data_IF_627007486751
#
_entry.id   IF_627007486751
#
_cell.length_a   1.000
_cell.length_b   1.000
_cell.length_c   1.000
_cell.angle_alpha   90.00
_cell.angle_beta   90.00
_cell.angle_gamma   90.00
#
_symmetry.space_group_name_H-M   'P 1'
#
loop_
_entity.id
_entity.type
_entity.pdbx_description
1 polymer ?
#
# COMPACT_ATOMS: atom_id res chain seq x y z
N UNK A 1 -5.36 40.18 39.73
CA UNK A 1 -5.69 41.51 38.63
C UNK A 1 -5.06 42.32 38.20
N UNK A 2 -3.83 42.05 37.60
CA UNK A 2 -2.32 42.93 37.44
C UNK A 2 -2.53 43.56 36.00
N UNK A 3 -3.64 43.74 35.88
CA UNK A 3 -3.73 43.79 33.76
C UNK A 3 -3.24 45.30 33.69
N UNK A 4 -3.08 46.30 34.43
CA UNK A 4 -2.52 47.76 33.99
C UNK A 4 -1.82 47.76 35.41
N UNK A 5 -0.98 47.89 34.60
CA UNK A 5 0.37 48.85 34.95
C UNK A 5 0.68 50.10 34.63
N UNK A 6 0.16 51.18 34.82
CA UNK A 6 0.60 52.32 34.48
C UNK A 6 1.83 53.15 34.97
N UNK A 7 2.51 53.67 34.56
CA UNK A 7 3.72 54.08 35.35
C UNK A 7 3.53 55.79 34.80
N UNK A 8 3.56 56.71 35.80
CA UNK A 8 3.34 58.20 35.22
C UNK A 8 4.71 59.05 35.50
N UNK A 9 5.38 59.38 34.87
CA UNK A 9 6.80 60.21 35.14
C UNK A 9 6.22 61.95 34.73
N UNK A 10 6.80 62.80 35.17
CA UNK A 10 6.45 63.69 34.89
C UNK A 10 8.16 64.51 34.27
N UNK A 11 7.89 64.89 33.26
CA UNK A 11 9.43 65.33 31.95
C UNK A 11 10.13 66.69 32.94
N UNK A 12 10.82 67.23 32.64
CA UNK A 12 11.82 68.23 33.07
C UNK A 12 11.01 69.56 32.67
N UNK A 13 9.81 69.40 31.80
CA UNK A 13 8.98 71.27 31.81
C UNK A 13 7.20 70.88 32.87
N UNK A 14 7.25 69.52 33.11
CA UNK A 14 6.32 69.42 34.50
C UNK A 14 5.07 68.77 33.43
N UNK A 15 5.12 68.19 32.32
CA UNK A 15 3.95 67.69 31.55
C UNK A 15 4.53 66.01 32.30
N UNK A 16 3.16 65.51 32.59
CA UNK A 16 2.81 64.21 32.73
C UNK A 16 3.16 63.14 31.53
N UNK A 17 4.35 62.15 31.66
CA UNK A 17 3.83 61.05 30.77
C UNK A 17 3.22 59.78 31.20
N UNK A 18 2.38 59.12 30.51
CA UNK A 18 2.01 57.90 31.17
C UNK A 18 2.39 56.84 30.27
N UNK A 19 3.44 56.03 30.51
CA UNK A 19 3.31 54.69 30.09
C UNK A 19 2.58 53.77 30.22
N UNK A 20 1.87 53.59 28.87
CA UNK A 20 0.90 52.18 29.48
C UNK A 20 1.47 50.69 28.62
N UNK A 21 1.79 49.70 29.14
CA UNK A 21 1.86 48.66 29.05
C UNK A 21 0.88 48.04 28.30
N UNK A 22 0.73 48.22 26.73
CA UNK A 22 -0.02 47.32 25.74
C UNK A 22 0.34 46.01 26.39
N UNK A 23 -0.86 44.87 26.90
CA UNK A 23 -0.34 43.48 26.76
C UNK A 23 -0.10 43.24 25.13
N UNK A 24 1.21 42.92 25.96
CA UNK A 24 1.99 42.12 24.40
C UNK A 24 0.67 40.99 23.75
N UNK A 25 -0.42 40.79 22.90
CA UNK A 25 -0.96 39.69 22.30
C UNK A 25 0.00 38.50 22.54
N UNK A 26 -0.15 37.65 23.62
CA UNK A 26 0.49 36.69 23.91
C UNK A 26 0.23 35.96 22.54
N UNK A 27 1.68 35.57 21.93
CA UNK A 27 1.33 34.61 20.85
C UNK A 27 0.58 32.99 20.98
N UNK A 28 0.43 32.47 20.08
CA UNK A 28 -0.69 30.91 20.39
C UNK A 28 -0.19 30.33 22.15
N UNK A 29 -1.16 30.83 23.17
CA UNK A 29 -1.13 29.99 24.12
C UNK A 29 -0.10 29.09 24.69
N UNK A 30 1.05 29.07 25.06
CA UNK A 30 1.84 27.82 25.04
C UNK A 30 1.41 26.80 25.29
N UNK A 31 0.26 26.52 25.86
CA UNK A 31 -0.92 25.46 26.62
C UNK A 31 -1.71 24.84 25.37
N UNK A 32 -2.07 26.00 24.60
CA UNK A 32 -2.67 25.37 22.90
C UNK A 32 -1.61 24.65 21.90
N UNK A 33 -0.23 25.34 22.32
CA UNK A 33 0.78 24.67 21.49
C UNK A 33 1.08 23.02 21.99
N UNK A 34 1.18 23.20 23.29
CA UNK A 34 1.77 21.99 23.60
C UNK A 34 0.58 21.17 23.88
N UNK A 35 -0.76 20.53 23.88
CA UNK A 35 -2.09 20.39 23.58
C UNK A 35 -1.82 19.67 21.77
N UNK A 36 -1.82 20.91 21.10
CA UNK A 36 -1.21 20.56 19.43
C UNK A 36 -0.69 19.45 19.23
N UNK A 37 0.42 19.71 19.80
CA UNK A 37 2.19 18.63 20.08
C UNK A 37 1.59 17.15 20.58
N UNK A 38 0.71 17.17 21.84
CA UNK A 38 0.37 16.00 22.70
C UNK A 38 -0.47 15.13 21.61
N UNK A 39 -1.44 15.89 20.64
CA UNK A 39 -2.34 15.43 20.09
C UNK A 39 -1.94 15.01 18.86
N UNK A 40 -0.80 15.75 18.25
CA UNK A 40 -0.07 15.08 17.10
C UNK A 40 0.90 13.84 17.15
N UNK A 41 1.12 13.92 18.36
CA UNK A 41 2.12 12.46 18.74
C UNK A 41 1.27 11.43 19.15
N UNK A 42 0.18 11.74 19.90
CA UNK A 42 -0.82 10.25 19.53
C UNK A 42 -1.33 9.93 18.63
N UNK A 43 -1.86 10.73 17.60
CA UNK A 43 -1.93 10.67 16.26
C UNK A 43 -0.75 9.94 16.02
N UNK A 44 0.06 10.05 15.51
CA UNK A 44 1.37 9.52 15.32
C UNK A 44 1.45 7.87 15.82
N UNK A 45 1.16 7.95 17.03
CA UNK A 45 1.42 6.72 17.68
C UNK A 45 0.70 6.32 17.25
N UNK A 46 -0.74 6.28 16.90
CA UNK A 46 -2.19 5.45 16.76
C UNK A 46 -2.13 5.14 15.14
N UNK A 47 -1.95 6.06 14.34
CA UNK A 47 -1.53 5.94 13.07
C UNK A 47 -0.24 4.68 13.22
N UNK A 48 0.75 4.64 13.73
CA UNK A 48 2.15 3.61 13.43
C UNK A 48 1.52 2.56 14.16
N UNK A 49 0.40 2.25 15.19
CA UNK A 49 0.14 1.00 15.86
C UNK A 49 -1.11 -0.04 15.20
N UNK A 50 -1.57 0.87 14.35
CA UNK A 50 -2.83 -0.02 13.96
C UNK A 50 -2.87 0.15 12.17
N UNK A 51 -2.03 1.30 11.63
CA UNK A 51 -2.04 0.16 10.69
C UNK A 51 -1.84 -1.24 10.31
N UNK A 52 -2.35 -1.59 9.01
CA UNK A 52 -2.80 -2.90 8.87
C UNK A 52 -0.87 -3.29 8.10
N UNK A 53 -0.59 -2.88 8.08
CA UNK A 53 1.11 -2.76 7.50
C UNK A 53 2.00 -2.83 8.01
N UNK A 54 3.07 -3.82 7.98
CA UNK A 54 4.01 -3.98 8.96
C UNK A 54 4.94 -2.69 8.93
N UNK A 55 5.70 -2.29 10.14
CA UNK A 55 6.17 -1.05 10.11
C UNK A 55 7.46 -1.67 10.96
N UNK A 56 8.55 -1.42 10.22
CA UNK A 56 10.23 -1.47 11.47
C UNK A 56 10.64 0.11 11.01
N UNK A 57 11.25 0.48 11.59
CA UNK A 57 12.30 1.45 11.87
C UNK A 57 13.74 1.03 12.46
N UNK A 58 14.92 1.66 11.40
CA UNK A 58 16.44 1.12 11.83
C UNK A 58 17.27 2.56 11.99
N UNK A 59 18.00 2.64 12.86
CA UNK A 59 18.81 3.44 12.97
C UNK A 59 19.48 3.45 11.81
N UNK A 60 20.96 4.48 11.63
CA UNK A 60 21.55 4.33 10.34
C UNK A 60 22.95 3.11 10.26
N UNK A 61 23.05 2.51 11.26
CA UNK A 61 23.80 1.55 11.54
C UNK A 61 22.94 0.42 10.95
N UNK A 62 21.97 0.28 10.91
CA UNK A 62 20.92 -0.76 10.48
C UNK A 62 20.30 -1.35 11.68
N UNK A 63 20.73 -1.15 12.58
CA UNK A 63 19.80 -1.79 14.18
C UNK A 63 18.79 -1.21 14.18
N UNK A 64 17.46 -2.47 14.62
CA UNK A 64 16.18 -2.14 14.97
C UNK A 64 15.80 -0.87 15.96
N UNK A 65 15.04 -0.24 15.80
CA UNK A 65 15.22 1.23 17.46
C UNK A 65 13.75 1.09 17.56
N UNK A 66 12.56 0.44 16.22
CA UNK A 66 11.33 0.31 16.42
C UNK A 66 9.93 -0.16 15.32
N UNK A 67 9.10 -1.08 15.82
CA UNK A 67 8.59 -1.69 15.05
C UNK A 67 6.34 -1.86 15.75
N UNK A 68 6.04 -1.90 14.85
CA UNK A 68 4.40 -1.73 15.20
C UNK A 68 3.56 -3.24 15.33
N UNK A 69 2.75 -3.45 15.64
CA UNK A 69 1.81 -4.12 16.26
C UNK A 69 1.53 -5.29 15.50
N UNK A 70 1.29 -4.86 13.76
CA UNK A 70 1.28 -5.60 12.72
C UNK A 70 2.59 -5.97 12.28
N UNK A 71 3.42 -5.45 12.23
CA UNK A 71 4.78 -6.11 12.20
C UNK A 71 4.94 -7.57 13.31
N UNK A 72 4.61 -6.92 14.22
CA UNK A 72 4.64 -8.27 15.56
C UNK A 72 3.75 -9.39 15.54
N UNK A 73 2.90 -9.41 15.22
CA UNK A 73 1.72 -10.11 14.40
C UNK A 73 2.39 -10.77 13.22
N UNK A 74 2.56 -10.23 12.16
CA UNK A 74 2.90 -10.83 10.72
C UNK A 74 4.22 -11.69 10.73
N UNK A 75 5.16 -11.59 11.81
CA UNK A 75 6.67 -11.88 12.16
C UNK A 75 6.13 -13.36 13.39
N UNK A 76 4.99 -13.35 14.20
CA UNK A 76 4.82 -14.25 15.13
C UNK A 76 6.23 -13.60 16.06
N UNK A 77 6.39 -12.45 16.51
CA UNK A 77 7.03 -12.26 17.73
C UNK A 77 6.14 -11.95 18.93
N UNK A 78 6.50 -12.72 19.86
CA UNK A 78 5.69 -12.24 21.43
C UNK A 78 5.62 -10.61 21.46
N UNK A 79 6.77 -10.82 21.78
CA UNK A 79 7.52 -9.20 22.34
C UNK A 79 8.27 -8.54 21.43
N UNK A 80 8.40 -7.09 21.22
CA UNK A 80 9.31 -6.01 20.57
C UNK A 80 10.28 -6.27 20.84
N UNK A 81 10.74 -6.17 22.41
CA UNK A 81 12.05 -6.35 23.17
C UNK A 81 13.38 -7.78 22.69
N UNK A 82 12.35 -8.43 22.16
CA UNK A 82 12.81 -9.93 21.99
C UNK A 82 13.70 -9.87 20.46
N UNK A 83 13.33 -8.81 19.56
CA UNK A 83 14.06 -8.20 18.64
C UNK A 83 14.41 -6.51 18.47
N UNK A 84 13.98 -6.12 19.14
CA UNK A 84 14.95 -4.41 18.89
C UNK A 84 16.37 -5.22 19.30
N UNK A 85 17.37 -4.50 18.99
CA UNK A 85 18.91 -4.77 18.81
C UNK A 85 19.25 -5.21 17.49
N UNK A 86 18.03 -5.72 16.73
CA UNK A 86 18.77 -6.89 15.56
C UNK A 86 19.37 -6.03 14.95
N UNK A 87 20.30 -6.35 13.84
CA UNK A 87 21.11 -5.64 12.57
C UNK A 87 20.47 -6.54 11.09
N UNK A 88 19.93 -5.17 10.12
CA UNK A 88 18.77 -5.67 9.03
C UNK A 88 20.02 -5.80 7.73
N UNK A 89 21.30 -5.50 7.93
CA UNK A 89 22.14 -6.02 7.58
C UNK A 89 22.81 -7.99 7.52
N UNK A 90 22.59 -7.91 8.79
CA UNK A 90 22.98 -9.70 8.89
C UNK A 90 21.39 -10.37 9.05
N UNK A 91 20.40 -10.28 8.26
CA UNK A 91 19.12 -10.52 7.99
C UNK A 91 19.40 -11.78 6.84
N UNK A 92 19.25 -12.82 7.34
CA UNK A 92 19.76 -13.59 6.13
C UNK A 92 19.09 -13.58 4.76
N UNK A 93 17.89 -13.59 5.48
CA UNK A 93 16.98 -13.92 3.91
C UNK A 93 16.49 -12.56 3.29
N UNK A 94 16.99 -11.14 3.49
CA UNK A 94 17.07 -10.13 2.89
C UNK A 94 17.78 -9.80 1.46
N UNK A 95 17.01 -9.39 0.51
CA UNK A 95 18.02 -9.40 -0.48
C UNK A 95 18.93 -8.37 -0.73
N UNK A 96 19.75 -9.14 -1.34
CA UNK A 96 21.37 -8.39 -1.11
C UNK A 96 21.12 -7.01 -2.01
N UNK A 97 20.90 -6.79 -2.66
CA UNK A 97 20.42 -5.51 -3.35
C UNK A 97 19.64 -4.42 -2.10
N UNK A 98 18.58 -4.79 -1.85
CA UNK A 98 17.95 -3.89 -0.76
C UNK A 98 18.76 -3.54 0.02
N UNK A 99 20.01 -4.53 0.84
CA UNK A 99 21.08 -3.96 1.68
C UNK A 99 21.96 -2.87 1.38
N UNK A 100 22.12 -3.36 -0.12
CA UNK A 100 23.11 -2.33 -0.48
C UNK A 100 22.19 -1.08 -1.00
N UNK A 101 21.27 -1.04 -1.44
CA UNK A 101 20.17 0.29 -1.69
C UNK A 101 20.21 1.17 0.06
N UNK A 102 19.87 0.46 0.84
CA UNK A 102 20.00 1.00 2.03
C UNK A 102 21.41 1.69 1.97
N UNK A 103 22.26 0.93 2.60
CA UNK A 103 23.50 1.59 2.48
C UNK A 103 23.94 2.96 1.86
N UNK A 104 22.98 3.15 0.19
CA UNK A 104 23.34 4.17 -0.38
C UNK A 104 21.87 5.13 -0.12
N UNK A 105 21.06 5.28 1.04
CA UNK A 105 20.33 5.28 1.27
C UNK A 105 19.64 6.22 0.02
N UNK A 106 19.28 4.86 -1.06
CA UNK A 106 18.23 4.80 -2.08
C UNK A 106 16.69 4.11 -1.57
N UNK A 107 15.66 5.08 -1.92
CA UNK A 107 14.55 4.04 -1.85
C UNK A 107 14.02 2.71 -3.09
N UNK A 108 13.65 2.21 -2.07
CA UNK A 108 13.02 0.73 -3.10
C UNK A 108 11.85 0.20 -2.84
N UNK A 109 11.23 -0.72 -3.77
CA UNK A 109 10.51 -1.68 -3.63
C UNK A 109 11.09 -2.87 -4.04
N UNK A 110 10.95 -4.05 -3.28
CA UNK A 110 10.97 -5.35 -3.53
C UNK A 110 10.05 -6.45 -2.85
N UNK A 111 9.72 -7.62 -3.95
CA UNK A 111 8.84 -8.67 -3.13
C UNK A 111 9.86 -10.05 -3.68
N UNK A 112 9.66 -10.52 -2.28
CA UNK A 112 10.83 -11.54 -2.42
C UNK A 112 9.84 -12.89 -1.15
N UNK A 113 10.02 -14.20 -1.24
CA UNK A 113 9.95 -14.68 -0.49
C UNK A 113 10.49 -14.62 0.83
N UNK A 114 10.14 -14.99 1.80
CA UNK A 114 10.28 -15.04 3.16
C UNK A 114 10.37 -16.21 3.93
N UNK A 115 11.81 -17.23 3.70
CA UNK A 115 11.57 -17.80 4.49
C UNK A 115 11.85 -18.38 6.38
N UNK A 116 11.12 -18.38 6.65
CA UNK A 116 11.09 -18.38 8.49
C UNK A 116 12.16 -19.52 9.13
N UNK A 117 12.27 -21.07 7.57
CA UNK A 117 13.26 -22.23 8.08
C UNK A 117 14.76 -21.53 8.10
N UNK A 118 14.88 -20.69 7.06
CA UNK A 118 16.25 -19.93 6.52
C UNK A 118 16.44 -18.55 7.39
N UNK A 119 16.17 -18.25 8.63
CA UNK A 119 16.16 -17.36 9.42
C UNK A 119 17.42 -17.64 10.35
N UNK A 120 17.57 -18.79 11.00
CA UNK A 120 18.51 -18.99 12.29
C UNK A 120 17.95 -18.60 12.78
N UNK A 121 19.38 -17.52 14.05
CA UNK A 121 19.12 -17.34 15.10
C UNK A 121 19.36 -15.93 15.04
N UNK A 122 18.75 -15.10 13.34
CA UNK A 122 18.26 -13.49 13.75
C UNK A 122 17.05 -13.44 14.47
N UNK A 123 16.39 -14.08 14.39
CA UNK A 123 14.79 -13.88 15.13
C UNK A 123 15.02 -15.23 16.33
N UNK A 124 15.81 -14.75 17.79
CA UNK A 124 16.08 -15.92 18.62
C UNK A 124 14.42 -16.69 18.49
N UNK A 125 13.41 -16.34 18.57
CA UNK A 125 11.97 -16.14 19.55
C UNK A 125 11.11 -16.29 18.80
N UNK A 126 11.22 -16.20 17.60
CA UNK A 126 9.95 -16.71 16.71
C UNK A 126 9.65 -18.03 16.41
N UNK A 127 8.21 -18.36 16.58
CA UNK A 127 7.39 -19.61 16.64
C UNK A 127 6.90 -20.06 14.90
N UNK A 128 7.24 -18.90 13.80
CA UNK A 128 6.69 -19.22 12.64
C UNK A 128 7.55 -19.81 11.98
N UNK A 129 6.73 -20.64 11.26
CA UNK A 129 7.39 -21.70 10.13
C UNK A 129 6.65 -21.52 8.69
N UNK A 130 7.53 -21.87 7.85
CA UNK A 130 7.17 -22.04 6.46
C UNK A 130 7.12 -20.51 5.88
N UNK A 131 6.68 -19.89 4.62
CA UNK A 131 6.72 -18.84 3.73
C UNK A 131 6.16 -17.98 3.90
N UNK A 132 6.08 -16.68 3.64
CA UNK A 132 5.25 -15.32 3.21
C UNK A 132 6.15 -14.94 1.93
N UNK A 133 5.07 -14.33 1.18
CA UNK A 133 5.28 -14.07 -0.17
C UNK A 133 5.46 -12.09 0.25
N UNK A 134 6.55 -11.48 0.87
CA UNK A 134 6.78 -10.47 1.33
C UNK A 134 6.52 -9.39 0.16
N UNK A 135 6.16 -8.03 0.23
CA UNK A 135 6.32 -7.12 -0.71
C UNK A 135 6.94 -5.77 0.56
N UNK A 136 8.18 -5.84 0.30
CA UNK A 136 8.64 -4.57 1.17
C UNK A 136 9.32 -3.19 0.58
N UNK A 137 8.96 -2.29 1.21
CA UNK A 137 9.02 -1.10 0.86
C UNK A 137 10.37 -0.40 1.68
N UNK A 138 11.42 0.07 1.16
CA UNK A 138 12.98 0.44 2.04
C UNK A 138 13.00 2.14 1.74
N UNK A 139 12.52 3.11 2.73
CA UNK A 139 12.90 4.51 2.42
C UNK A 139 13.87 4.73 3.09
N UNK A 140 14.33 6.10 2.90
CA UNK A 140 15.37 6.89 4.24
C UNK A 140 14.50 8.08 4.74
N UNK A 141 14.73 7.99 5.85
CA UNK A 141 14.39 9.64 6.89
C UNK A 141 15.07 10.30 7.11
N UNK A 142 14.97 11.48 6.52
CA UNK A 142 15.38 12.73 6.90
C UNK A 142 15.10 13.53 7.88
N UNK A 143 16.22 14.37 8.61
CA UNK A 143 16.20 15.48 9.44
C UNK A 143 15.94 16.85 8.69
N UNK A 144 15.32 17.89 9.74
CA UNK A 144 14.82 19.34 8.89
C UNK A 144 15.96 20.02 8.15
N UNK A 145 17.54 19.15 8.51
CA UNK A 145 18.77 19.83 8.06
C UNK A 145 18.98 18.83 6.67
N UNK A 146 17.92 17.96 5.75
CA UNK A 146 18.40 16.77 5.10
C UNK A 146 19.59 15.88 5.31
N UNK A 147 19.76 15.48 6.80
CA UNK A 147 20.87 14.85 7.09
C UNK A 147 19.82 12.96 7.22
N UNK A 148 20.14 11.96 6.60
CA UNK A 148 19.49 10.79 6.88
C UNK A 148 19.45 10.38 8.28
N UNK A 149 18.79 10.23 8.98
CA UNK A 149 18.43 9.50 10.31
C UNK A 149 17.64 7.99 10.77
N UNK A 150 17.38 7.86 9.79
CA UNK A 150 16.65 6.31 9.85
C UNK A 150 16.18 5.85 8.58
N UNK A 151 16.05 4.42 8.35
CA UNK A 151 15.69 3.44 7.46
C UNK A 151 14.47 3.02 8.41
N UNK A 152 13.24 3.51 7.25
CA UNK A 152 11.94 2.98 7.07
C UNK A 152 11.55 1.72 6.23
N UNK A 153 11.33 0.64 7.20
CA UNK A 153 10.66 -0.70 6.32
C UNK A 153 8.96 -0.33 6.37
N UNK A 154 8.34 -0.59 5.17
CA UNK A 154 7.18 -0.93 5.14
C UNK A 154 6.53 -2.31 4.59
N UNK A 155 6.47 -3.37 5.90
CA UNK A 155 5.88 -4.95 4.77
C UNK A 155 4.48 -5.07 4.99
N UNK A 156 4.32 -5.71 3.60
CA UNK A 156 3.02 -5.87 3.35
C UNK A 156 3.00 -7.64 3.03
N UNK A 157 2.21 -8.03 4.07
CA UNK A 157 2.15 -9.89 3.16
C UNK A 157 1.16 -10.08 2.52
N UNK A 158 1.88 -10.86 1.41
CA UNK A 158 1.02 -10.67 0.03
C UNK A 158 0.74 -12.25 -0.26
N UNK A 159 0.95 -13.14 0.39
CA UNK A 159 1.10 -14.52 0.52
C UNK A 159 -0.44 -15.05 -0.13
N UNK A 160 -1.89 -14.54 0.52
CA UNK A 160 -3.02 -15.12 0.12
C UNK A 160 -3.19 -14.14 -1.46
N UNK A 161 -2.72 -13.23 -1.21
CA UNK A 161 -2.82 -12.42 -2.95
C UNK A 161 -2.48 -13.32 -4.21
N UNK A 162 -0.96 -13.48 -3.93
CA UNK A 162 -0.11 -14.48 -4.35
C UNK A 162 -0.74 -16.07 -4.97
N UNK A 163 -1.27 -16.65 -3.98
CA UNK A 163 -2.08 -17.58 -3.82
C UNK A 163 -3.41 -17.80 -4.58
N UNK A 164 -3.92 -16.55 -4.51
CA UNK A 164 -5.50 -16.06 -5.54
C UNK A 164 -4.62 -16.22 -6.64
N UNK A 165 -3.83 -15.32 -7.18
CA UNK A 165 -3.48 -14.90 -8.42
C UNK A 165 -2.58 -16.47 -9.41
N UNK A 166 -1.87 -17.27 -8.46
CA UNK A 166 -1.30 -18.12 -9.28
C UNK A 166 -2.53 -19.26 -9.37
N UNK A 167 -3.62 -19.06 -8.70
CA UNK A 167 -4.40 -20.28 -8.78
C UNK A 167 -5.18 -19.53 -9.99
N UNK A 168 -5.96 -18.53 -10.35
CA UNK A 168 -6.52 -17.71 -11.41
C UNK A 168 -5.46 -18.31 -12.42
N UNK A 169 -4.10 -18.11 -12.70
CA UNK A 169 -3.51 -18.54 -13.73
C UNK A 169 -3.58 -20.05 -14.16
N UNK A 170 -3.65 -20.79 -12.94
CA UNK A 170 -3.63 -22.20 -13.25
C UNK A 170 -4.98 -22.50 -13.61
N UNK A 171 -5.98 -22.00 -13.94
CA UNK A 171 -7.21 -21.89 -14.27
C UNK A 171 -7.46 -21.52 -15.33
N UNK A 172 -6.75 -20.70 -15.92
CA UNK A 172 -6.69 -20.08 -17.02
C UNK A 172 -6.06 -21.22 -18.23
N UNK A 173 -4.54 -21.64 -17.75
CA UNK A 173 -4.26 -22.36 -18.65
C UNK A 173 -4.68 -23.82 -18.55
N UNK A 174 -5.52 -24.44 -17.48
CA UNK A 174 -6.61 -25.39 -17.49
C UNK A 174 -7.20 -25.03 -18.92
N UNK A 175 -8.12 -23.79 -18.68
CA UNK A 175 -9.45 -23.89 -19.48
C UNK A 175 -8.87 -23.52 -21.04
N UNK A 176 -7.66 -22.75 -21.15
CA UNK A 176 -6.59 -22.86 -22.88
C UNK A 176 -6.36 -24.53 -23.03
N UNK A 177 -6.12 -25.45 -22.57
CA UNK A 177 -6.02 -26.66 -22.61
C UNK A 177 -7.38 -27.48 -23.12
N UNK A 178 -8.30 -27.62 -21.82
CA UNK A 178 -9.22 -27.99 -22.27
C UNK A 178 -10.54 -27.33 -23.45
N UNK A 179 -10.27 -26.22 -23.97
CA UNK A 179 -10.97 -25.45 -24.85
C UNK A 179 -9.74 -25.72 -26.50
N UNK A 180 -9.05 -26.21 -26.06
CA UNK A 180 -8.01 -26.53 -27.75
C UNK A 180 -8.19 -27.95 -27.69
N UNK A 181 -8.43 -28.91 -26.56
CA UNK A 181 -8.69 -30.18 -27.05
C UNK A 181 -9.93 -30.48 -27.51
N UNK A 182 -11.35 -29.95 -26.79
CA UNK A 182 -12.57 -30.00 -26.90
C UNK A 182 -13.03 -29.13 -27.85
N UNK A 183 -11.95 -27.99 -28.61
CA UNK A 183 -13.11 -26.94 -29.14
C UNK A 183 -14.01 -26.30 -28.90
N UNK A 184 -14.04 -26.11 -27.64
CA UNK A 184 -14.79 -25.36 -26.52
C UNK A 184 -13.87 -23.96 -26.47
N UNK A 185 -14.76 -22.79 -26.17
CA UNK A 185 -13.95 -21.79 -26.25
C UNK A 185 -14.93 -20.50 -25.22
N UNK A 186 -15.22 -19.86 -24.43
CA UNK A 186 -15.41 -19.10 -23.78
C UNK A 186 -15.32 -17.64 -24.05
N UNK A 187 -16.75 -16.77 -24.17
CA UNK A 187 -16.16 -15.56 -24.44
C UNK A 187 -17.47 -14.89 -23.70
N UNK A 188 -17.10 -13.83 -22.37
CA UNK A 188 -18.38 -12.97 -21.67
C UNK A 188 -17.80 -11.72 -22.31
N UNK A 189 -19.25 -11.28 -23.08
CA UNK A 189 -19.52 -9.61 -23.72
C UNK A 189 -20.74 -9.15 -22.78
N UNK A 190 -20.66 -8.29 -22.36
CA UNK A 190 -21.80 -6.97 -21.76
C UNK A 190 -22.29 -5.82 -22.66
N UNK A 191 -23.16 -6.42 -23.28
CA UNK A 191 -24.40 -6.41 -24.45
C UNK A 191 -24.92 -4.40 -24.23
N UNK A 192 -25.22 -4.14 -23.24
CA UNK A 192 -25.14 -2.81 -22.95
C UNK A 192 -23.38 -1.78 -22.60
N UNK A 193 -22.72 -2.29 -22.30
CA UNK A 193 -21.28 -1.40 -22.45
C UNK A 193 -20.14 -1.49 -24.05
N UNK A 194 -20.76 -2.45 -24.54
CA UNK A 194 -20.11 -2.95 -25.35
C UNK A 194 -18.58 -3.79 -25.25
N UNK A 195 -18.61 -4.08 -24.27
CA UNK A 195 -17.38 -4.47 -23.53
C UNK A 195 -17.04 -5.77 -23.15
N UNK A 196 -16.01 -6.89 -23.34
CA UNK A 196 -15.99 -7.96 -23.04
C UNK A 196 -14.85 -9.00 -23.14
N UNK A 197 -14.65 -9.78 -23.05
CA UNK A 197 -13.48 -10.69 -22.99
C UNK A 197 -13.81 -12.16 -23.68
N UNK A 198 -12.71 -13.02 -24.64
CA UNK A 198 -12.80 -14.02 -25.00
C UNK A 198 -11.64 -14.50 -24.74
N UNK A 199 -11.29 -16.22 -24.66
CA UNK A 199 -10.23 -16.90 -24.34
C UNK A 199 -9.44 -17.03 -25.97
N UNK A 200 -8.79 -17.58 -25.78
CA UNK A 200 -7.70 -17.66 -27.04
C UNK A 200 -8.22 -18.65 -28.02
N UNK A 201 -8.88 -19.90 -27.10
CA UNK A 201 -9.46 -21.11 -27.88
C UNK A 201 -10.54 -20.56 -28.31
N UNK A 202 -12.04 -19.88 -27.78
CA UNK A 202 -12.57 -19.45 -28.56
C UNK A 202 -11.91 -18.13 -30.45
N UNK A 203 -11.44 -17.42 -29.91
CA UNK A 203 -11.09 -17.01 -31.57
C UNK A 203 -10.70 -17.95 -31.96
N UNK A 204 -9.46 -18.77 -32.15
CA UNK A 204 -9.86 -19.93 -33.03
C UNK A 204 -10.64 -20.60 -33.47
N UNK A 205 -11.63 -20.70 -32.66
CA UNK A 205 -12.78 -21.80 -32.98
C UNK A 205 -13.57 -21.10 -33.89
N UNK A 206 -13.79 -19.86 -33.70
CA UNK A 206 -14.69 -19.01 -34.57
C UNK A 206 -13.87 -18.49 -35.54
N UNK A 207 -12.72 -19.00 -36.11
CA UNK A 207 -11.55 -18.38 -36.84
C UNK A 207 -11.54 -16.80 -37.14
N UNK A 208 -11.50 -16.20 -35.64
CA UNK A 208 -10.80 -14.30 -35.66
C UNK A 208 -9.75 -14.55 -35.46
N UNK A 209 -9.36 -13.64 -35.06
CA UNK A 209 -7.71 -12.79 -34.69
C UNK A 209 -7.76 -12.94 -33.33
N UNK A 210 -6.72 -13.62 -32.60
CA UNK A 210 -6.62 -13.61 -31.32
C UNK A 210 -6.66 -11.95 -30.71
N UNK A 211 -7.29 -11.51 -29.40
CA UNK A 211 -7.58 -10.07 -29.32
C UNK A 211 -8.49 -9.23 -30.36
N UNK A 212 -9.09 -9.52 -31.18
CA UNK A 212 -9.85 -8.81 -31.85
C UNK A 212 -11.62 -8.22 -31.00
N UNK A 213 -11.29 -6.96 -31.44
CA UNK A 213 -12.61 -6.32 -30.83
C UNK A 213 -13.81 -6.96 -30.59
N UNK A 214 -14.34 -7.98 -29.61
CA UNK A 214 -15.34 -8.60 -29.59
C UNK A 214 -16.47 -7.84 -30.03
N UNK A 215 -16.76 -6.43 -29.61
CA UNK A 215 -17.75 -5.63 -29.97
C UNK A 215 -17.74 -5.75 -31.87
N UNK A 216 -16.51 -5.91 -32.57
CA UNK A 216 -16.54 -5.82 -34.16
C UNK A 216 -17.28 -7.11 -34.17
N UNK A 217 -16.96 -8.38 -33.59
CA UNK A 217 -17.49 -10.11 -33.89
C UNK A 217 -18.89 -10.02 -33.64
N UNK A 218 -18.79 -9.51 -32.48
CA UNK A 218 -21.22 -9.44 -32.64
C UNK A 218 -21.78 -8.47 -33.05
N UNK A 219 -21.31 -7.78 -33.33
CA UNK A 219 -21.81 -6.53 -34.50
C UNK A 219 -21.97 -6.92 -35.44
N UNK A 220 -21.36 -7.69 -36.44
CA UNK A 220 -21.17 -8.20 -37.68
C UNK A 220 -22.29 -9.18 -37.52
N UNK A 221 -22.13 -10.43 -36.29
CA UNK A 221 -23.12 -11.84 -36.19
C UNK A 221 -22.40 -11.87 -37.60
N UNK A 222 -21.39 -12.39 -38.10
CA UNK A 222 -20.87 -13.18 -39.30
C UNK A 222 -20.54 -15.08 -38.94
N UNK A 223 -20.90 -14.26 -38.22
CA UNK A 223 -20.59 -16.34 -37.10
C UNK A 223 -22.12 -17.04 -36.83
N UNK A 224 -23.00 -16.60 -37.18
CA UNK A 224 -24.01 -16.84 -37.07
C UNK A 224 -24.88 -17.34 -37.85
N UNK A 225 -25.45 -18.85 -38.33
CA UNK A 225 -26.14 -18.88 -39.54
C UNK A 225 -27.25 -18.07 -39.83
N UNK A 226 -27.42 -17.13 -41.10
CA UNK A 226 -28.33 -15.97 -41.72
C UNK A 226 -29.29 -16.56 -41.07
N UNK A 227 -30.57 -17.88 -40.91
CA UNK A 227 -31.74 -17.80 -40.68
C UNK A 227 -31.84 -17.63 -38.77
N UNK A 228 -30.59 -17.72 -37.92
CA UNK A 228 -31.14 -17.31 -36.72
C UNK A 228 -30.33 -15.77 -36.04
N UNK A 229 -29.62 -15.11 -37.25
CA UNK A 229 -29.00 -13.80 -37.06
C UNK A 229 -30.55 -12.72 -37.12
N UNK A 230 -31.78 -12.72 -37.25
CA UNK A 230 -33.05 -11.99 -37.14
C UNK A 230 -33.19 -12.20 -35.51
N UNK A 231 -33.06 -13.47 -35.28
CA UNK A 231 -33.39 -14.13 -33.99
C UNK A 231 -32.81 -13.24 -32.70
N UNK A 232 -31.31 -13.60 -33.43
CA UNK A 232 -30.20 -13.32 -32.20
C UNK A 232 -29.97 -11.63 -32.24
N UNK A 233 -30.56 -11.10 -33.23
CA UNK A 233 -30.75 -9.38 -33.22
C UNK A 233 -32.08 -8.96 -32.02
N UNK A 234 -32.74 -9.45 -32.57
CA UNK A 234 -34.13 -8.98 -31.88
C UNK A 234 -34.14 -9.32 -29.98
N UNK A 235 -33.51 -10.61 -30.09
CA UNK A 235 -33.30 -11.06 -28.55
C UNK A 235 -32.02 -9.84 -28.12
N UNK A 236 -30.82 -9.73 -28.37
CA UNK A 236 -30.30 -8.53 -28.31
C UNK A 236 -30.90 -7.12 -27.83
N UNK A 237 -31.87 -6.53 -28.86
CA UNK A 237 -32.01 -5.60 -29.02
C UNK A 237 -33.26 -5.38 -27.74
N UNK A 238 -34.19 -6.47 -27.13
CA UNK A 238 -34.80 -6.71 -25.87
C UNK A 238 -34.40 -6.81 -24.71
N UNK A 239 -32.44 -7.48 -25.00
CA UNK A 239 -31.99 -7.22 -23.64
C UNK A 239 -31.32 -6.16 -23.33
N UNK A 240 -30.90 -5.32 -24.24
CA UNK A 240 -30.62 -3.64 -23.95
C UNK A 240 -31.89 -3.00 -23.78
N UNK A 241 -33.27 -3.26 -23.80
CA UNK A 241 -34.29 -2.72 -23.27
C UNK A 241 -34.79 -3.08 -21.68
N UNK A 242 -33.90 -4.17 -21.24
CA UNK A 242 -34.50 -5.05 -19.79
C UNK A 242 -35.71 -5.74 -20.16
N UNK A 243 -35.89 -5.95 -21.12
CA UNK A 243 -37.08 -6.76 -21.47
C UNK A 243 -36.88 -8.95 -21.82
N UNK A 244 -35.77 -8.73 -21.12
CA UNK A 244 -35.67 -10.57 -20.71
C UNK A 244 -35.02 -10.71 -19.39
#
# INVERSE_FOLDING_TARGET
DLSKVCFQETDEDGNEIIYGISEVQDGPDMASAYQALQYSERLLSNIFKYLPIGIELYDMDGVLVDLNDKELEMFHIEKKEDVLGINIFDNPIFPKEMKERLKKNEDADFTFRYDFSKVGSYYQNTQKQGTIDLMTKVTTLYNSEHQPINYLLINADKTETTVAYNKIQEFEEFFELVGDYAKVGYAHFNILSGHGYAQKSWYRNVGEADEAPLSDIFGTYRHFHPDDRTLLIRFLDDARKGLT
#
